data_IF_740826745076
#
_entry.id   IF_740826745076
#
_cell.length_a   1.000
_cell.length_b   1.000
_cell.length_c   1.000
_cell.angle_alpha   90.00
_cell.angle_beta   90.00
_cell.angle_gamma   90.00
#
_symmetry.space_group_name_H-M   'P 1'
#
loop_
_entity.id
_entity.type
_entity.pdbx_description
1 polymer ?
#
# COMPACT_ATOMS: atom_id res chain seq x y z
N UNK A 1 6.93 -13.48 -8.06
CA UNK A 1 7.65 -12.15 -8.07
C UNK A 1 7.24 -11.84 -9.20
N UNK A 2 7.59 -10.26 -9.61
CA UNK A 2 6.79 -9.42 -10.35
C UNK A 2 7.98 -9.38 -11.52
N UNK A 3 6.86 -9.45 -12.86
CA UNK A 3 7.28 -10.24 -14.11
C UNK A 3 8.22 -8.60 -14.72
N UNK A 4 8.12 -7.40 -14.65
CA UNK A 4 9.11 -6.64 -15.11
C UNK A 4 9.76 -5.53 -13.71
N UNK A 5 10.01 -4.35 -13.73
CA UNK A 5 10.56 -3.58 -13.13
C UNK A 5 9.18 -2.74 -12.90
N UNK A 6 8.48 -2.15 -13.73
CA UNK A 6 7.24 -1.28 -14.06
C UNK A 6 6.17 -2.42 -12.90
N UNK A 7 6.38 -3.18 -12.63
CA UNK A 7 5.33 -4.14 -11.51
C UNK A 7 6.04 -4.34 -10.51
N UNK A 8 7.18 -3.64 -9.97
CA UNK A 8 8.07 -3.99 -8.65
C UNK A 8 6.79 -4.10 -7.37
N UNK A 9 5.97 -3.14 -7.48
CA UNK A 9 5.16 -2.99 -6.67
C UNK A 9 4.63 -4.33 -5.85
N UNK A 10 4.24 -5.18 -6.73
CA UNK A 10 4.16 -6.78 -6.57
C UNK A 10 4.73 -7.27 -5.34
N UNK A 11 5.98 -6.95 -5.83
CA UNK A 11 6.91 -7.78 -4.56
C UNK A 11 6.99 -6.37 -3.12
N UNK A 12 7.54 -5.55 -3.79
CA UNK A 12 7.57 -4.77 -2.37
C UNK A 12 6.54 -4.12 -1.44
N UNK A 13 5.38 -3.68 -2.08
CA UNK A 13 4.16 -3.42 -1.72
C UNK A 13 3.56 -5.08 -0.32
N UNK A 14 3.20 -5.77 -1.50
CA UNK A 14 3.23 -7.19 -0.63
C UNK A 14 4.39 -7.42 0.67
N UNK A 15 5.15 -7.34 0.43
CA UNK A 15 6.29 -7.61 1.90
C UNK A 15 6.17 -6.89 2.47
N UNK A 16 5.92 -5.06 2.33
CA UNK A 16 5.49 -4.17 3.63
C UNK A 16 4.21 -4.47 3.92
N UNK A 17 3.30 -4.84 3.53
CA UNK A 17 2.05 -5.12 3.82
C UNK A 17 2.25 -6.40 4.92
N UNK A 18 2.60 -7.28 4.89
CA UNK A 18 3.05 -8.84 5.71
C UNK A 18 3.69 -8.18 6.46
N UNK A 19 4.64 -6.93 6.54
CA UNK A 19 5.96 -6.93 7.66
C UNK A 19 4.76 -6.09 8.59
N UNK A 20 3.91 -5.35 7.76
CA UNK A 20 2.86 -4.78 8.83
C UNK A 20 1.95 -5.77 9.84
N UNK A 21 1.61 -6.98 9.30
CA UNK A 21 0.79 -7.86 9.98
C UNK A 21 1.34 -8.48 10.81
N UNK A 22 3.05 -8.36 10.51
CA UNK A 22 3.74 -9.52 11.24
C UNK A 22 3.88 -8.51 12.45
N UNK A 23 4.68 -7.35 12.31
CA UNK A 23 4.71 -6.29 13.48
C UNK A 23 3.23 -6.23 14.47
N UNK A 24 2.09 -6.26 13.77
CA UNK A 24 1.15 -6.45 14.42
C UNK A 24 0.81 -7.74 15.36
N UNK A 25 1.10 -8.44 14.68
CA UNK A 25 0.27 -10.00 15.55
C UNK A 25 1.93 -10.03 16.61
N UNK A 26 2.86 -9.78 16.39
CA UNK A 26 3.97 -9.38 17.05
C UNK A 26 4.10 -8.76 18.52
N UNK A 27 3.78 -7.47 18.23
CA UNK A 27 3.78 -5.95 18.87
C UNK A 27 2.68 -4.94 19.03
N UNK A 28 1.46 -5.68 18.87
CA UNK A 28 0.39 -5.36 18.78
C UNK A 28 0.03 -4.12 17.83
N UNK A 29 -1.17 -3.52 17.59
CA UNK A 29 -1.92 -2.84 16.81
C UNK A 29 -1.20 -1.21 17.09
N UNK A 30 -0.97 -0.79 17.98
CA UNK A 30 -0.39 0.51 18.61
C UNK A 30 0.56 0.30 17.49
N UNK A 31 1.88 -0.62 18.18
CA UNK A 31 2.95 -0.60 17.44
C UNK A 31 3.15 -0.28 15.73
N UNK A 32 1.97 -1.10 15.21
CA UNK A 32 2.11 -1.18 13.76
C UNK A 32 1.51 -0.22 13.10
N UNK A 33 0.65 0.67 14.07
CA UNK A 33 -0.29 2.04 13.57
C UNK A 33 1.21 3.13 13.17
N UNK A 34 2.26 2.90 14.91
CA UNK A 34 2.89 4.11 14.28
C UNK A 34 3.58 3.42 13.48
N UNK A 35 4.43 2.74 13.16
CA UNK A 35 5.49 2.22 11.57
C UNK A 35 4.61 2.89 10.75
N UNK A 36 3.35 2.18 10.64
CA UNK A 36 2.39 2.85 9.39
C UNK A 36 2.02 4.46 8.97
N UNK A 37 2.13 4.94 10.09
CA UNK A 37 1.75 6.64 10.34
C UNK A 37 3.16 7.31 9.90
N UNK A 38 3.94 6.67 9.91
CA UNK A 38 5.98 7.17 9.68
C UNK A 38 5.60 6.79 8.50
N UNK A 39 5.48 5.71 8.00
CA UNK A 39 5.94 5.20 6.45
C UNK A 39 5.01 6.12 5.51
N UNK A 40 3.83 6.29 5.63
CA UNK A 40 2.61 7.05 5.34
C UNK A 40 3.17 8.42 5.30
N UNK A 41 3.73 9.09 6.38
CA UNK A 41 3.85 10.83 6.42
C UNK A 41 5.17 10.76 5.06
N UNK A 42 6.24 9.51 5.34
CA UNK A 42 7.54 9.73 4.31
C UNK A 42 7.15 9.96 3.54
N UNK A 43 6.17 9.02 2.56
CA UNK A 43 5.99 8.64 1.69
C UNK A 43 5.27 9.96 0.97
N UNK A 44 4.04 10.23 1.75
CA UNK A 44 3.63 12.02 1.70
C UNK A 44 4.71 12.97 1.20
N UNK A 45 5.91 13.25 2.01
CA UNK A 45 6.95 13.93 1.69
C UNK A 45 7.82 13.48 0.58
N UNK A 46 7.86 12.68 0.49
CA UNK A 46 8.27 11.95 -1.19
C UNK A 46 7.86 12.45 -2.27
N UNK A 47 6.13 12.47 -2.38
CA UNK A 47 5.78 12.33 -3.45
C UNK A 47 5.79 13.49 -4.33
N UNK A 48 6.34 14.82 -3.13
CA UNK A 48 5.92 16.51 -3.60
C UNK A 48 6.80 16.62 -4.65
N UNK A 49 8.33 16.05 -4.39
CA UNK A 49 9.11 16.53 -5.44
C UNK A 49 9.48 15.02 -6.30
N UNK A 50 8.52 14.27 -6.38
CA UNK A 50 8.81 13.33 -7.70
C UNK A 50 7.66 13.84 -9.00
N UNK A 51 8.15 12.98 -10.18
CA UNK A 51 7.27 13.49 -11.14
C UNK A 51 6.17 12.60 -11.06
N UNK A 52 5.15 12.91 -11.31
CA UNK A 52 3.94 12.43 -11.46
C UNK A 52 3.32 11.17 -12.20
N UNK A 53 4.29 10.94 -13.15
CA UNK A 53 4.68 9.34 -13.70
C UNK A 53 5.19 8.14 -12.90
N UNK A 54 5.99 8.86 -12.09
CA UNK A 54 6.79 7.74 -11.20
C UNK A 54 6.33 7.52 -9.25
N UNK A 55 4.83 8.46 -9.48
CA UNK A 55 3.97 8.38 -8.29
C UNK A 55 2.72 6.72 -8.54
N UNK A 56 2.03 6.62 -9.72
CA UNK A 56 1.89 5.68 -9.65
C UNK A 56 1.82 3.86 -9.55
N UNK A 57 1.46 2.83 -8.77
CA UNK A 57 1.72 1.71 -8.97
C UNK A 57 1.70 1.28 -10.22
N UNK A 58 1.06 1.31 -11.22
CA UNK A 58 1.12 0.89 -12.68
C UNK A 58 2.18 1.88 -12.92
N UNK A 59 3.42 1.41 -13.06
CA UNK A 59 4.63 2.47 -13.64
C UNK A 59 4.29 2.45 -15.20
N UNK A 60 4.63 3.28 -16.17
CA UNK A 60 4.90 3.70 -17.41
C UNK A 60 5.61 2.60 -17.70
N UNK A 61 5.92 2.34 -18.80
CA UNK A 61 7.05 1.58 -19.29
C UNK A 61 8.08 2.77 -18.97
N UNK A 62 9.37 1.73 -18.46
CA UNK A 62 10.82 2.70 -18.11
C UNK A 62 11.83 3.26 -19.46
N UNK A 63 11.27 2.15 -20.65
CA UNK A 63 11.85 2.71 -21.74
C UNK A 63 13.72 2.50 -21.28
N UNK A 64 14.70 3.26 -21.42
CA UNK A 64 15.79 3.42 -21.67
C UNK A 64 16.30 4.17 -20.11
N UNK A 65 15.64 4.49 -19.24
CA UNK A 65 15.78 4.79 -17.55
C UNK A 65 16.70 3.63 -16.75
N UNK A 66 17.09 3.88 -15.79
CA UNK A 66 17.56 2.89 -15.17
C UNK A 66 16.75 2.42 -14.22
N UNK A 67 16.55 1.09 -14.55
CA UNK A 67 15.26 0.76 -13.24
C UNK A 67 15.48 0.95 -11.76
N UNK A 68 16.23 1.59 -11.29
CA UNK A 68 16.57 1.83 -9.51
C UNK A 68 16.53 3.17 -9.86
N UNK A 69 15.83 4.22 -10.41
CA UNK A 69 15.52 5.41 -11.06
C UNK A 69 14.14 5.62 -10.41
N UNK A 70 13.32 4.47 -10.62
CA UNK A 70 11.85 4.65 -10.98
C UNK A 70 11.80 3.49 -9.00
N UNK A 71 12.71 3.21 -8.46
CA UNK A 71 12.64 2.25 -7.70
C UNK A 71 12.36 3.71 -6.09
N UNK A 72 11.22 3.83 -5.86
CA UNK A 72 10.64 4.51 -4.27
C UNK A 72 10.21 3.96 -3.57
N UNK A 73 9.64 4.97 -2.36
CA UNK A 73 8.69 4.12 -1.61
C UNK A 73 7.02 4.16 -1.87
N UNK A 74 6.76 4.77 -3.69
CA UNK A 74 5.51 4.62 -3.98
C UNK A 74 5.61 2.45 -3.88
N UNK A 75 6.33 1.93 -4.61
CA UNK A 75 6.05 0.42 -4.62
C UNK A 75 6.39 -0.55 -3.27
N UNK A 76 6.99 0.37 -2.13
CA UNK A 76 6.86 -0.28 -0.73
C UNK A 76 5.27 0.45 -0.29
N UNK A 77 4.82 1.86 -0.01
CA UNK A 77 4.08 2.26 0.94
C UNK A 77 2.77 2.28 0.48
N UNK A 78 2.64 3.06 -0.81
CA UNK A 78 1.42 3.04 -1.56
C UNK A 78 1.19 1.71 -1.70
N UNK A 79 1.77 0.51 -2.14
CA UNK A 79 1.67 -0.52 -2.49
C UNK A 79 1.15 -1.21 -1.24
N UNK A 80 1.84 -1.01 -0.21
CA UNK A 80 1.26 -1.52 1.18
C UNK A 80 -0.23 -0.88 1.64
N UNK A 81 -0.56 0.05 1.34
CA UNK A 81 -1.49 0.94 1.70
C UNK A 81 -2.93 0.65 1.02
N UNK A 82 -2.28 0.48 -0.78
CA UNK A 82 -3.37 -0.14 -1.93
C UNK A 82 -4.07 -1.54 -0.76
N UNK A 83 -2.81 -2.50 -0.22
CA UNK A 83 -3.42 -3.88 0.13
C UNK A 83 -4.44 -3.64 1.45
N UNK A 84 -4.15 -2.62 2.36
CA UNK A 84 -4.58 -2.33 3.36
C UNK A 84 -6.39 -1.49 3.18
N UNK A 85 -6.26 -0.82 2.42
CA UNK A 85 -7.12 -0.67 1.58
C UNK A 85 -8.52 -1.68 0.86
N UNK A 86 -7.67 -2.55 0.36
CA UNK A 86 -8.44 -3.94 0.05
C UNK A 86 -8.90 -4.57 1.10
N UNK A 87 -8.30 -4.59 2.25
CA UNK A 87 -8.32 -5.50 4.05
C UNK A 87 -9.78 -4.82 4.55
N UNK A 88 -9.57 -3.68 4.44
CA UNK A 88 -10.40 -2.32 5.26
C UNK A 88 -11.69 -2.74 4.61
N UNK A 89 -11.77 -2.60 2.98
CA UNK A 89 -13.11 -2.71 2.18
C UNK A 89 -14.00 -3.80 2.10
N UNK A 90 -13.38 -5.37 2.48
CA UNK A 90 -13.34 -6.49 2.76
C UNK A 90 -13.53 -7.20 3.81
N UNK A 91 -12.68 -6.71 5.05
CA UNK A 91 -12.52 -7.44 5.99
C UNK A 91 -11.28 -8.67 5.67
N UNK A 92 -10.75 -9.16 6.98
CA UNK A 92 -10.02 -10.39 6.97
C UNK A 92 -9.99 -11.54 6.95
N UNK A 93 -11.65 -12.04 7.19
CA UNK A 93 -12.09 -13.46 6.62
C UNK A 93 -12.39 -13.33 5.25
N UNK A 94 -12.32 -12.48 3.91
CA UNK A 94 -12.31 -12.69 3.29
C UNK A 94 -11.07 -12.05 2.07
N UNK A 95 -10.20 -11.55 2.93
CA UNK A 95 -9.26 -10.56 2.21
C UNK A 95 -8.31 -11.79 2.42
N UNK A 96 -7.93 -12.34 3.46
CA UNK A 96 -6.88 -13.48 3.81
C UNK A 96 -6.80 -14.33 2.97
N UNK A 97 -7.88 -15.03 2.78
CA UNK A 97 -7.92 -16.20 1.92
C UNK A 97 -7.72 -16.19 0.11
N UNK A 98 -8.28 -14.66 0.11
CA UNK A 98 -8.40 -14.29 -1.28
C UNK A 98 -6.33 -13.82 -1.51
N UNK A 99 -5.52 -13.26 -0.60
CA UNK A 99 -4.18 -12.88 -0.39
C UNK A 99 -3.62 -14.71 -0.74
N UNK A 100 -4.02 -15.45 0.15
CA UNK A 100 -3.31 -16.56 0.18
C UNK A 100 -3.33 -17.51 -1.23
N UNK A 101 -4.52 -17.79 -1.79
CA UNK A 101 -4.76 -18.13 -3.02
C UNK A 101 -4.06 -17.49 -4.01
N UNK A 102 -3.60 -16.00 -4.30
CA UNK A 102 -2.98 -15.15 -5.24
C UNK A 102 -1.73 -16.18 -5.28
N UNK A 103 -0.99 -16.75 -3.85
CA UNK A 103 0.28 -16.69 -3.88
C UNK A 103 0.46 -18.23 -4.29
N UNK A 104 -0.69 -18.74 -4.15
CA UNK A 104 -0.94 -20.38 -3.89
C UNK A 104 -0.93 -20.78 -5.28
N UNK A 105 -1.83 -19.94 -6.51
CA UNK A 105 -2.25 -20.40 -7.58
C UNK A 105 -0.79 -19.47 -8.56
N UNK A 106 -0.04 -18.49 -8.09
CA UNK A 106 1.51 -17.68 -8.33
C UNK A 106 2.45 -18.58 -8.08
N UNK A 107 2.63 -19.52 -7.39
CA UNK A 107 3.25 -19.94 -6.61
C UNK A 107 4.59 -20.19 -7.65
N UNK A 108 5.96 -20.08 -7.52
CA UNK A 108 6.88 -20.38 -8.21
C UNK A 108 6.90 -19.47 -9.98
N UNK A 109 6.23 -18.64 -10.07
CA UNK A 109 5.92 -17.76 -11.50
C UNK A 109 6.29 -16.37 -11.11
N UNK A 110 6.38 -16.02 -12.55
CA UNK A 110 5.87 -14.10 -12.14
C UNK A 110 4.65 -13.51 -12.89
N UNK A 111 4.64 -12.86 -12.03
CA UNK A 111 3.15 -12.11 -12.69
C UNK A 111 3.07 -10.62 -12.94
N UNK A 112 2.49 -10.07 -13.45
CA UNK A 112 2.51 -8.37 -13.43
C UNK A 112 0.85 -7.55 -12.94
N UNK A 113 0.66 -6.20 -13.30
CA UNK A 113 0.15 -6.30 -12.53
C UNK A 113 -1.48 -6.23 -13.07
N UNK A 114 -1.46 -6.74 -14.15
CA UNK A 114 -2.78 -6.73 -15.03
C UNK A 114 -3.58 -7.77 -14.55
N UNK A 115 -2.20 -9.17 -14.34
CA UNK A 115 -2.76 -10.46 -14.15
C UNK A 115 -3.17 -10.25 -12.34
N UNK A 116 -2.66 -9.30 -12.06
CA UNK A 116 -3.25 -9.30 -10.16
C UNK A 116 -5.11 -8.22 -10.19
N UNK A 117 -4.59 -7.49 -11.11
CA UNK A 117 -6.08 -7.23 -11.39
C UNK A 117 -7.18 -7.98 -11.55
N UNK A 118 -6.72 -8.96 -12.75
CA UNK A 118 -7.63 -10.05 -13.31
C UNK A 118 -8.02 -10.87 -12.04
N UNK A 119 -7.14 -11.04 -11.58
CA UNK A 119 -7.24 -12.25 -10.49
C UNK A 119 -8.67 -11.51 -9.04
N UNK A 120 -8.04 -10.52 -9.08
CA UNK A 120 -9.06 -9.28 -7.46
C UNK A 120 -10.30 -9.46 -8.45
N UNK A 121 -10.43 -9.05 -9.76
CA UNK A 121 -11.60 -8.95 -10.33
C UNK A 121 -12.69 -10.49 -10.37
N UNK A 122 -11.85 -11.23 -10.39
CA UNK A 122 -12.10 -12.65 -10.37
C UNK A 122 -12.62 -13.75 -8.71
N UNK A 123 -12.13 -13.19 -8.01
CA UNK A 123 -11.64 -13.99 -6.81
C UNK A 123 -12.06 -12.84 -5.47
N UNK A 124 -12.31 -11.44 -5.19
CA UNK A 124 -12.41 -11.04 -4.11
C UNK A 124 -13.19 -9.91 -4.55
N UNK A 125 -13.61 -9.29 -5.98
CA UNK A 125 -14.37 -8.15 -6.05
C UNK A 125 -16.32 -8.70 -6.29
N UNK A 126 -16.43 -9.95 -6.10
CA UNK A 126 -17.40 -10.45 -6.31
C UNK A 126 -18.01 -11.03 -4.93
N UNK A 127 -16.98 -11.09 -4.53
CA UNK A 127 -17.72 -11.19 -2.59
C UNK A 127 -18.52 -10.22 -1.98
N UNK A 128 -17.91 -8.92 -2.40
CA UNK A 128 -18.45 -7.41 -2.01
C UNK A 128 -18.64 -6.64 -3.39
N UNK A 129 -19.63 -6.87 -4.27
CA UNK A 129 -19.73 -5.65 -5.63
C UNK A 129 -19.30 -4.34 -5.30
N UNK A 130 -20.04 -3.77 -4.64
CA UNK A 130 -19.94 -2.42 -4.36
C UNK A 130 -18.95 -1.99 -3.11
N UNK A 131 -17.88 -2.69 -2.85
CA UNK A 131 -17.07 -2.53 -1.80
C UNK A 131 -15.95 -1.70 -2.52
N UNK A 132 -15.46 -1.39 -3.55
CA UNK A 132 -14.78 -1.04 -4.35
C UNK A 132 -15.31 -1.08 -6.10
N UNK A 133 -15.03 0.34 -6.59
CA UNK A 133 -15.16 0.57 -7.57
C UNK A 133 -13.87 0.70 -9.07
N UNK A 134 -14.16 0.79 -9.81
CA UNK A 134 -13.41 0.61 -11.24
C UNK A 134 -12.65 2.00 -11.03
N UNK A 135 -12.92 3.06 -10.88
CA UNK A 135 -12.86 4.16 -10.62
C UNK A 135 -11.55 4.43 -9.51
N UNK A 136 -12.12 3.54 -8.17
CA UNK A 136 -10.68 3.69 -7.22
C UNK A 136 -9.57 3.06 -7.43
N UNK A 137 -9.85 1.48 -8.14
CA UNK A 137 -8.97 1.07 -8.60
C UNK A 137 -7.97 1.63 -9.83
N UNK A 138 -8.75 2.32 -10.46
CA UNK A 138 -7.64 3.20 -11.06
C UNK A 138 -7.42 4.48 -10.31
N UNK A 139 -7.58 4.83 -9.56
CA UNK A 139 -6.99 5.84 -8.65
C UNK A 139 -5.72 5.14 -8.02
N UNK A 140 -5.57 4.13 -7.64
CA UNK A 140 -4.58 3.65 -7.07
C UNK A 140 -3.49 2.96 -7.66
N UNK A 141 -3.73 2.50 -8.91
CA UNK A 141 -2.89 2.01 -9.23
C UNK A 141 -2.41 2.98 -10.10
N UNK A 142 -2.91 3.84 -11.25
CA UNK A 142 -2.69 4.39 -12.45
C UNK A 142 -2.30 5.82 -11.73
N UNK A 143 -2.95 6.40 -11.06
CA UNK A 143 -3.13 7.98 -10.63
C UNK A 143 -2.03 8.39 -9.80
N UNK A 144 -1.39 9.57 -10.31
CA UNK A 144 -0.08 9.95 -9.28
C UNK A 144 -0.79 10.53 -7.91
N UNK A 145 -0.06 10.42 -6.75
CA UNK A 145 -0.10 10.48 -5.59
C UNK A 145 -0.98 9.50 -4.78
N UNK A 146 -1.73 10.10 -3.92
CA UNK A 146 -2.40 8.77 -3.14
C UNK A 146 -3.82 9.39 -2.95
N UNK A 147 -4.93 8.45 -3.11
CA UNK A 147 -6.09 9.05 -3.76
C UNK A 147 -6.83 9.63 -2.22
N UNK A 148 -7.64 10.53 -2.93
CA UNK A 148 -8.17 11.07 -1.20
C UNK A 148 -8.91 10.82 -0.46
N UNK A 149 -9.49 9.41 -0.79
CA UNK A 149 -10.36 8.65 0.20
C UNK A 149 -9.61 7.32 0.68
N UNK A 150 -7.88 7.64 0.43
CA UNK A 150 -7.49 6.73 1.35
C UNK A 150 -7.47 6.70 3.07
N UNK A 151 -7.93 6.12 3.92
CA UNK A 151 -7.49 5.54 5.17
C UNK A 151 -5.96 6.25 5.67
N UNK A 152 -5.74 6.82 6.70
CA UNK A 152 -4.33 7.13 7.20
C UNK A 152 -4.36 6.48 8.50
N UNK A 153 -2.94 5.99 8.39
CA UNK A 153 -2.61 5.45 10.06
C UNK A 153 -2.90 6.64 10.93
N UNK A 154 -3.11 6.35 11.65
CA UNK A 154 -3.34 7.49 13.03
C UNK A 154 -2.53 6.46 14.50
N UNK A 155 -1.42 7.22 14.71
CA UNK A 155 -1.34 5.95 16.33
C UNK A 155 -1.75 6.73 17.26
N UNK A 156 -2.21 6.21 18.84
CA UNK A 156 -2.52 7.60 19.47
C UNK A 156 -1.65 7.43 20.33
N UNK A 157 -0.42 6.81 20.46
CA UNK A 157 0.94 7.11 21.02
C UNK A 157 1.42 8.22 20.38
N UNK A 158 1.71 8.90 19.27
CA UNK A 158 2.19 9.93 18.32
C UNK A 158 0.96 11.13 19.29
N UNK A 159 -0.11 10.99 19.06
CA UNK A 159 -1.29 12.05 20.04
C UNK A 159 -0.83 11.81 21.34
N UNK A 160 -0.96 10.89 22.19
CA UNK A 160 0.10 11.05 23.36
C UNK A 160 1.24 12.01 23.57
N UNK A 161 2.33 11.93 22.91
CA UNK A 161 3.76 12.41 22.63
C UNK A 161 3.49 13.99 22.03
N UNK A 162 2.65 14.31 21.14
CA UNK A 162 1.82 15.86 20.54
C UNK A 162 1.27 16.34 21.68
N UNK A 163 0.32 16.31 22.27
CA UNK A 163 -0.02 16.45 23.47
C UNK A 163 0.92 17.24 24.61
N UNK A 164 1.65 16.10 25.04
CA UNK A 164 2.55 16.16 26.07
C UNK A 164 3.53 17.59 25.91
N UNK A 165 4.01 17.73 24.23
CA UNK A 165 5.08 18.58 23.72
C UNK A 165 4.18 19.91 23.85
N UNK A 166 3.07 19.96 23.07
CA UNK A 166 2.68 20.96 23.77
C UNK A 166 2.32 21.83 24.91
N UNK A 167 1.83 21.06 25.86
CA UNK A 167 1.83 21.71 27.13
C UNK A 167 3.47 21.61 27.73
N UNK A 168 4.13 21.38 27.18
CA UNK A 168 5.65 21.23 27.58
C UNK A 168 6.19 22.83 27.26
N UNK A 169 5.60 22.99 25.70
CA UNK A 169 6.05 24.10 25.06
C UNK A 169 5.52 25.15 25.60
N UNK A 170 4.12 25.55 25.91
CA UNK A 170 2.68 26.33 26.54
C UNK A 170 3.15 26.42 27.99
N UNK A 171 4.30 26.06 28.31
CA UNK A 171 3.88 26.20 29.66
C UNK A 171 5.26 27.41 30.53
N UNK A 172 5.85 28.00 29.43
CA UNK A 172 6.36 29.50 29.34
C UNK A 172 5.71 30.73 29.58
#
# INVERSE_FOLDING_TARGET
TNASWKDIWLNEGFTTYVQGRITEALYGTEMAEMEREIDQTDLLNEVKDMSPADQALALPPLNERDPDDALSQVAYVKGAWFLQFLEQRFGRAVFDPFLRGWFDDHAFQSANTDQFVEYMKKNLLPKNPTAVTDAELKAWLEEPGIPTFATKARSRNFAVVDTARIAFLGSD
#
